data_IF_945210292562
#
_entry.id   IF_945210292562
#
_cell.length_a   1.000
_cell.length_b   1.000
_cell.length_c   1.000
_cell.angle_alpha   90.00
_cell.angle_beta   90.00
_cell.angle_gamma   90.00
#
_symmetry.space_group_name_H-M   'P 1'
#
loop_
_entity.id
_entity.type
_entity.pdbx_description
1 polymer ?
#
# COMPACT_ATOMS: atom_id res chain seq x y z
N UNK A 1 29.51 -8.54 50.89
CA UNK A 1 30.40 -8.84 49.65
C UNK A 1 29.87 -8.72 48.45
N UNK A 2 29.77 -7.86 47.76
CA UNK A 2 29.12 -7.48 46.08
C UNK A 2 29.30 -8.60 45.26
N UNK A 3 28.46 -9.93 45.09
CA UNK A 3 29.09 -10.72 44.02
C UNK A 3 28.46 -9.93 43.31
N UNK A 4 29.37 -9.71 42.14
CA UNK A 4 29.73 -8.55 41.33
C UNK A 4 28.51 -10.25 39.75
N UNK A 5 27.83 -9.77 39.08
CA UNK A 5 27.59 -10.94 37.82
C UNK A 5 28.41 -10.35 36.79
N UNK A 6 28.97 -11.54 36.36
CA UNK A 6 29.80 -11.74 35.25
C UNK A 6 29.00 -11.27 34.10
N UNK A 7 28.90 -10.16 33.40
CA UNK A 7 28.87 -9.62 32.45
C UNK A 7 29.27 -10.61 30.64
N UNK A 8 30.63 -10.44 30.72
CA UNK A 8 31.66 -10.49 30.10
C UNK A 8 30.62 -11.89 28.74
N UNK A 9 30.04 -12.61 28.99
CA UNK A 9 29.49 -13.69 28.04
C UNK A 9 27.92 -13.01 27.64
N UNK A 10 27.59 -12.13 27.67
CA UNK A 10 25.96 -11.94 27.65
C UNK A 10 25.46 -10.76 26.49
N UNK A 11 25.19 -11.75 25.71
CA UNK A 11 25.02 -11.06 24.25
C UNK A 11 24.24 -9.67 24.40
N UNK A 12 25.06 -8.43 24.20
CA UNK A 12 24.61 -7.29 23.67
C UNK A 12 23.25 -7.17 23.81
N UNK A 13 22.52 -6.83 24.61
CA UNK A 13 20.60 -6.37 24.88
C UNK A 13 20.83 -5.56 23.73
N UNK A 14 19.61 -5.98 22.34
CA UNK A 14 19.37 -5.25 21.28
C UNK A 14 18.61 -4.05 22.03
N UNK A 15 19.24 -3.27 22.45
CA UNK A 15 19.56 -1.73 22.68
C UNK A 15 19.95 -0.73 22.18
N UNK A 16 19.15 0.80 21.92
CA UNK A 16 19.68 1.93 21.12
C UNK A 16 21.30 1.78 21.31
N UNK A 17 21.77 2.27 20.03
CA UNK A 17 23.20 2.63 19.96
C UNK A 17 23.97 1.37 20.06
N UNK A 18 23.11 0.06 20.16
CA UNK A 18 24.74 -1.24 19.56
C UNK A 18 24.73 -1.24 18.19
N UNK A 19 25.93 -2.25 17.74
CA UNK A 19 26.04 -2.08 16.02
C UNK A 19 24.70 -3.20 15.46
N UNK A 20 24.59 -4.06 15.78
CA UNK A 20 23.36 -4.92 16.25
C UNK A 20 21.34 -4.23 15.43
N UNK A 21 21.34 -3.27 16.37
CA UNK A 21 20.69 -2.20 16.67
C UNK A 21 20.63 -1.54 15.51
N UNK A 22 21.96 -1.15 14.49
CA UNK A 22 22.25 -0.30 13.53
C UNK A 22 21.71 -0.60 12.66
N UNK A 23 22.25 -1.68 12.49
CA UNK A 23 22.78 -2.92 11.32
C UNK A 23 21.10 -3.05 10.24
N UNK A 24 20.50 -3.82 11.70
CA UNK A 24 19.20 -4.05 11.23
C UNK A 24 17.80 -2.99 10.76
N UNK A 25 17.96 -1.48 11.28
CA UNK A 25 17.36 -0.40 11.18
C UNK A 25 17.73 0.05 9.90
N UNK A 26 19.28 -0.21 9.43
CA UNK A 26 19.54 -0.04 8.31
C UNK A 26 19.42 -0.55 7.46
N UNK A 27 19.05 -1.90 7.47
CA UNK A 27 18.57 -2.63 6.21
C UNK A 27 16.89 -2.42 5.76
N UNK A 28 16.04 -2.46 6.96
CA UNK A 28 15.15 -1.98 6.89
C UNK A 28 14.87 -0.39 6.21
N UNK A 29 15.38 -0.06 6.39
CA UNK A 29 15.30 1.64 5.78
C UNK A 29 16.33 1.61 4.35
N UNK A 30 16.76 0.53 4.05
CA UNK A 30 17.44 0.41 2.82
C UNK A 30 16.20 -0.45 1.57
N UNK A 31 15.54 -1.14 2.38
CA UNK A 31 14.44 -1.98 2.05
C UNK A 31 13.58 -1.09 1.68
N UNK A 32 12.71 -0.06 2.62
CA UNK A 32 12.09 0.84 2.28
C UNK A 32 12.49 1.65 1.33
N UNK A 33 13.61 2.46 1.12
CA UNK A 33 14.20 3.00 0.01
C UNK A 33 14.23 2.52 -1.09
N UNK A 34 13.85 0.98 -1.20
CA UNK A 34 13.87 0.16 -3.00
C UNK A 34 12.73 -0.06 -3.08
N UNK A 35 11.57 -0.24 -1.76
CA UNK A 35 10.27 -0.23 -2.61
C UNK A 35 9.64 0.96 -3.03
N UNK A 36 10.00 2.23 -2.25
CA UNK A 36 9.65 3.32 -2.53
C UNK A 36 10.60 3.51 -4.75
N UNK A 37 11.81 3.65 -4.70
CA UNK A 37 12.36 3.84 -5.66
C UNK A 37 11.11 2.90 -6.98
N UNK A 38 11.34 1.68 -6.44
CA UNK A 38 10.18 0.75 -7.22
C UNK A 38 8.88 1.13 -7.53
N UNK A 39 8.14 2.36 -6.90
CA UNK A 39 6.93 2.34 -6.60
C UNK A 39 6.95 3.60 -7.54
N UNK A 40 8.10 4.38 -7.23
CA UNK A 40 8.12 5.49 -8.07
C UNK A 40 8.16 5.39 -9.45
N UNK A 41 8.72 4.62 -10.00
CA UNK A 41 9.32 4.29 -11.01
C UNK A 41 7.87 3.64 -12.11
N UNK A 42 7.37 2.91 -11.36
CA UNK A 42 5.87 2.56 -11.58
C UNK A 42 5.05 3.34 -12.09
N UNK A 43 4.75 4.25 -11.01
CA UNK A 43 3.81 4.96 -11.20
C UNK A 43 4.47 6.14 -11.96
N UNK A 44 5.62 6.40 -12.40
CA UNK A 44 6.29 7.60 -13.73
C UNK A 44 5.80 6.73 -14.94
N UNK A 45 6.27 5.50 -14.78
CA UNK A 45 6.21 4.78 -16.34
C UNK A 45 5.09 4.51 -16.78
N UNK A 46 3.84 4.56 -16.14
CA UNK A 46 2.36 3.68 -16.64
C UNK A 46 1.73 5.07 -16.97
N UNK A 47 1.52 5.05 -18.21
CA UNK A 47 0.13 6.24 -18.79
C UNK A 47 -0.73 6.31 -17.28
N UNK A 48 -1.45 7.54 -17.37
CA UNK A 48 -1.83 7.58 -16.48
C UNK A 48 -3.35 7.66 -16.67
N UNK A 49 -4.03 7.07 -17.35
CA UNK A 49 -5.40 6.14 -17.97
C UNK A 49 -5.15 4.59 -17.89
N UNK A 50 -3.95 4.07 -18.01
CA UNK A 50 -4.14 2.47 -17.57
C UNK A 50 -3.50 2.55 -16.01
N UNK A 51 -2.82 3.18 -15.32
CA UNK A 51 -2.92 3.39 -13.79
C UNK A 51 -4.47 3.61 -12.91
N UNK A 52 -4.90 4.58 -13.79
CA UNK A 52 -6.28 4.61 -13.17
C UNK A 52 -7.01 3.31 -13.27
N UNK A 53 -7.37 2.67 -14.04
CA UNK A 53 -7.80 1.24 -14.56
C UNK A 53 -7.36 0.39 -13.44
N UNK A 54 -5.68 0.23 -13.41
CA UNK A 54 -5.25 -0.58 -12.06
C UNK A 54 -5.44 -0.41 -11.06
N UNK A 55 -5.85 0.92 -10.80
CA UNK A 55 -6.02 1.38 -9.04
C UNK A 55 -7.13 1.23 -8.73
N UNK A 56 -8.17 1.29 -10.04
CA UNK A 56 -9.83 0.90 -9.60
C UNK A 56 -9.81 -0.37 -9.78
N UNK A 57 -9.10 -1.51 -10.47
CA UNK A 57 -9.48 -2.61 -10.47
C UNK A 57 -8.75 -3.64 -9.10
N UNK A 58 -7.65 -3.00 -8.85
CA UNK A 58 -6.76 -4.03 -7.36
C UNK A 58 -7.26 -3.06 -6.18
N UNK A 59 -7.30 -1.39 -6.32
CA UNK A 59 -6.41 -0.92 -4.75
C UNK A 59 -8.06 -0.56 -3.93
N UNK A 60 -9.23 -0.21 -4.76
CA UNK A 60 -10.44 -0.11 -4.17
C UNK A 60 -11.86 -1.44 -4.06
N UNK A 61 -12.19 -1.49 -2.73
CA UNK A 61 -13.38 -2.01 -2.68
C UNK A 61 -13.91 -1.59 -3.07
N UNK A 62 -15.08 -2.65 -3.51
CA UNK A 62 -16.37 -2.42 -4.12
C UNK A 62 -17.27 -1.27 -3.76
N UNK A 63 -17.46 -1.28 -1.68
CA UNK A 63 -17.87 0.21 -1.09
C UNK A 63 -17.30 1.14 -1.69
N UNK A 64 -16.27 1.31 -1.57
CA UNK A 64 -15.47 2.89 -2.02
C UNK A 64 -15.10 3.46 -3.12
N UNK A 65 -15.51 2.09 -3.98
CA UNK A 65 -16.13 3.05 -5.45
C UNK A 65 -17.35 3.58 -5.84
N UNK A 66 -18.11 2.68 -4.99
CA UNK A 66 -19.79 3.35 -4.81
C UNK A 66 -19.17 4.95 -4.14
N UNK A 67 -18.97 4.90 -2.96
CA UNK A 67 -18.69 6.47 -2.34
C UNK A 67 -18.07 6.93 -2.73
N UNK A 68 -16.83 6.50 -3.98
CA UNK A 68 -16.45 7.65 -4.75
C UNK A 68 -17.05 8.36 -6.03
N UNK A 69 -17.97 7.44 -6.70
CA UNK A 69 -18.97 7.53 -7.28
C UNK A 69 -20.51 8.96 -6.62
N UNK A 70 -20.46 8.45 -5.48
CA UNK A 70 -21.65 9.64 -4.72
C UNK A 70 -20.73 10.78 -4.28
N UNK A 71 -19.20 10.65 -4.20
CA UNK A 71 -18.91 12.25 -3.82
C UNK A 71 -17.99 12.64 -5.47
N UNK A 72 -18.25 12.11 -6.44
CA UNK A 72 -18.31 12.49 -8.29
C UNK A 72 -18.55 13.24 -7.83
N UNK A 73 -18.70 14.75 -8.94
CA UNK A 73 -19.50 15.60 -9.38
C UNK A 73 -20.40 15.47 -10.60
N UNK A 74 -19.96 14.24 -11.28
CA UNK A 74 -20.00 13.25 -12.70
C UNK A 74 -21.38 12.62 -12.32
N UNK A 75 -22.46 13.50 -12.95
CA UNK A 75 -24.11 12.94 -13.08
C UNK A 75 -24.19 11.65 -12.84
N UNK A 76 -24.42 10.79 -12.17
CA UNK A 76 -24.68 9.33 -12.46
C UNK A 76 -25.53 8.76 -13.54
N UNK A 77 -25.16 7.97 -14.14
CA UNK A 77 -26.17 7.63 -15.20
C UNK A 77 -27.85 7.55 -14.93
N UNK A 78 -28.32 8.52 -15.98
CA UNK A 78 -30.46 7.89 -15.64
C UNK A 78 -30.78 6.84 -15.52
N UNK A 79 -31.81 6.76 -14.64
CA UNK A 79 -32.17 5.26 -14.16
C UNK A 79 -32.45 4.18 -15.63
N UNK A 80 -33.22 4.97 -16.84
CA UNK A 80 -33.28 4.85 -17.92
C UNK A 80 -32.07 3.57 -18.43
N UNK A 81 -30.70 4.62 -18.31
CA UNK A 81 -29.56 4.09 -19.20
C UNK A 81 -28.88 3.32 -18.13
N UNK A 82 -29.30 2.64 -16.86
CA UNK A 82 -29.23 1.77 -15.63
C UNK A 82 -29.95 0.52 -16.77
N UNK A 83 -31.23 0.44 -16.56
CA UNK A 83 -32.31 -0.46 -16.96
C UNK A 83 -31.40 -1.05 -18.05
N UNK A 84 -31.31 0.14 -19.32
CA UNK A 84 -30.87 -0.72 -20.27
C UNK A 84 -29.48 -1.35 -20.33
N UNK A 85 -28.18 -1.23 -19.51
CA UNK A 85 -27.02 -1.82 -19.00
C UNK A 85 -27.71 -3.19 -18.61
N UNK A 86 -28.91 -3.49 -17.41
CA UNK A 86 -29.03 -4.07 -17.09
C UNK A 86 -29.86 -5.51 -17.79
N UNK A 87 -30.38 -5.04 -18.42
CA UNK A 87 -30.98 -5.74 -19.94
C UNK A 87 -30.05 -6.40 -21.08
N UNK A 88 -28.96 -5.35 -21.63
CA UNK A 88 -28.01 -5.83 -22.00
C UNK A 88 -26.90 -7.30 -21.07
N UNK A 89 -26.72 -7.28 -19.95
CA UNK A 89 -26.61 -7.86 -18.88
C UNK A 89 -26.91 -9.38 -18.93
N UNK A 90 -27.99 -9.06 -19.20
CA UNK A 90 -29.08 -10.71 -18.58
C UNK A 90 -28.76 -11.57 -20.31
N UNK A 91 -28.66 -10.60 -21.49
CA UNK A 91 -28.41 -11.17 -22.15
C UNK A 91 -27.15 -12.37 -23.14
N UNK A 92 -26.35 -12.38 -22.45
CA UNK A 92 -24.94 -12.67 -21.97
C UNK A 92 -25.21 -13.91 -20.82
#
# INVERSE_FOLDING_TARGET
MAGGIDTSGRKPRRTWGTPAYKARNNFALGGLAVTMIISALFYASVDNEKRIKYCNKFLLSEEEKEERLRMSLIALPKSSMIQEMLEEEKDY
#
